data_IF_213399397720
#
_entry.id   IF_213399397720
#
_cell.length_a   1.000
_cell.length_b   1.000
_cell.length_c   1.000
_cell.angle_alpha   90.00
_cell.angle_beta   90.00
_cell.angle_gamma   90.00
#
_symmetry.space_group_name_H-M   'P 1'
#
loop_
_entity.id
_entity.type
_entity.pdbx_description
1 polymer ?
#
# COMPACT_ATOMS: atom_id res chain seq x y z
N UNK A 1 -11.95 -2.97 -28.16
CA UNK A 1 -13.18 -1.66 -28.98
C UNK A 1 -12.97 -1.16 -27.53
N UNK A 2 -12.59 0.03 -27.82
CA UNK A 2 -12.16 1.15 -27.23
C UNK A 2 -13.76 2.07 -26.54
N UNK A 3 -14.18 1.82 -25.38
CA UNK A 3 -15.44 3.19 -25.17
C UNK A 3 -14.94 3.88 -24.83
N UNK A 4 -15.47 4.93 -25.36
CA UNK A 4 -15.41 6.35 -25.17
C UNK A 4 -16.35 6.67 -24.20
N UNK A 5 -15.93 7.51 -22.64
CA UNK A 5 -16.62 7.92 -21.76
C UNK A 5 -18.20 8.65 -22.22
N UNK A 6 -19.37 8.36 -21.47
CA UNK A 6 -20.38 9.17 -21.38
C UNK A 6 -20.00 10.10 -20.72
N UNK A 7 -20.32 11.85 -21.33
CA UNK A 7 -20.53 13.16 -20.76
C UNK A 7 -22.25 13.03 -20.22
N UNK A 8 -22.52 12.55 -18.90
CA UNK A 8 -24.10 12.67 -18.83
C UNK A 8 -24.01 13.16 -17.18
N UNK A 9 -24.43 14.12 -17.36
CA UNK A 9 -25.02 15.13 -15.76
C UNK A 9 -26.21 14.09 -15.28
N UNK A 10 -26.09 13.53 -14.00
CA UNK A 10 -26.34 12.32 -12.99
C UNK A 10 -27.17 13.35 -12.64
N UNK A 11 -29.02 13.13 -12.58
CA UNK A 11 -30.16 13.98 -11.55
C UNK A 11 -30.39 13.18 -10.48
N UNK A 12 -30.36 13.72 -9.25
CA UNK A 12 -30.95 12.78 -8.13
C UNK A 12 -31.65 11.78 -7.86
N UNK A 13 -31.89 11.23 -7.47
CA UNK A 13 -33.25 10.13 -7.07
C UNK A 13 -33.17 9.82 -5.84
N UNK A 14 -34.34 10.36 -5.14
CA UNK A 14 -34.38 10.12 -3.69
C UNK A 14 -34.26 9.02 -3.16
N UNK A 15 -33.95 8.35 -1.90
CA UNK A 15 -33.43 7.58 -0.84
C UNK A 15 -34.39 6.22 -1.00
N UNK A 16 -34.49 5.09 -0.75
CA UNK A 16 -34.97 4.13 0.47
C UNK A 16 -33.81 3.45 0.99
N UNK A 17 -34.07 4.42 2.16
CA UNK A 17 -32.96 3.61 3.60
C UNK A 17 -33.49 3.06 3.93
N UNK A 18 -33.02 1.47 3.77
CA UNK A 18 -32.98 0.62 4.70
C UNK A 18 -31.87 0.64 5.74
N UNK A 19 -31.80 0.83 6.74
CA UNK A 19 -30.60 1.25 7.92
C UNK A 19 -30.48 -0.53 8.20
N UNK A 20 -29.29 -0.49 7.59
CA UNK A 20 -29.10 -1.94 8.11
C UNK A 20 -27.49 -1.39 8.97
N UNK A 21 -27.84 -1.18 9.89
CA UNK A 21 -26.37 -0.61 10.64
C UNK A 21 -25.03 -1.77 10.66
N UNK A 22 -24.31 -1.16 10.08
CA UNK A 22 -22.97 -2.10 10.18
C UNK A 22 -22.86 -2.96 11.46
N UNK A 23 -22.55 -3.93 11.34
CA UNK A 23 -21.55 -5.03 12.66
C UNK A 23 -20.61 -4.01 12.85
N UNK A 24 -20.78 -3.50 14.46
CA UNK A 24 -19.46 -3.31 14.83
C UNK A 24 -18.31 -3.94 14.12
N UNK A 25 -17.37 -3.34 14.28
CA UNK A 25 -15.87 -4.38 13.99
C UNK A 25 -16.09 -5.88 14.44
N UNK A 26 -16.34 -6.71 13.64
CA UNK A 26 -16.58 -8.45 13.80
C UNK A 26 -15.69 -8.34 15.24
N UNK A 27 -16.43 -8.63 16.10
CA UNK A 27 -15.89 -9.11 17.12
C UNK A 27 -15.12 -10.80 17.15
N UNK A 28 -14.41 -10.78 16.48
CA UNK A 28 -13.94 -11.76 15.94
C UNK A 28 -14.17 -12.54 17.18
N UNK A 29 -14.71 -14.35 17.63
CA UNK A 29 -14.77 -14.49 18.54
C UNK A 29 -13.77 -14.30 20.17
N UNK A 30 -13.79 -13.74 20.75
CA UNK A 30 -12.85 -12.90 21.46
C UNK A 30 -12.04 -14.13 22.19
N UNK A 31 -11.71 -15.72 22.09
CA UNK A 31 -10.62 -16.26 22.85
C UNK A 31 -9.45 -15.69 23.29
N UNK A 32 -9.58 -14.78 24.29
CA UNK A 32 -7.96 -14.33 24.36
C UNK A 32 -7.23 -15.25 24.18
N UNK A 33 -6.03 -14.94 23.52
CA UNK A 33 -5.01 -15.77 23.33
C UNK A 33 -4.43 -15.89 24.64
N UNK A 34 -4.39 -16.92 25.18
CA UNK A 34 -3.31 -17.45 26.49
C UNK A 34 -2.04 -18.10 26.34
N UNK A 35 -0.99 -17.03 26.67
CA UNK A 35 -0.77 -15.67 27.01
C UNK A 35 -1.49 -14.52 26.10
N UNK A 36 -1.76 -13.37 26.66
CA UNK A 36 -2.47 -12.19 26.11
C UNK A 36 -1.22 -11.98 24.98
N UNK A 37 -1.76 -11.53 23.81
CA UNK A 37 -1.52 -11.13 22.55
C UNK A 37 0.09 -10.17 23.27
N UNK A 38 1.19 -10.46 22.98
CA UNK A 38 2.45 -9.69 23.54
C UNK A 38 2.96 -9.25 21.87
N UNK A 39 2.25 -8.72 21.34
CA UNK A 39 3.24 -8.43 20.28
C UNK A 39 3.91 -7.68 20.20
N UNK A 40 4.32 -6.72 21.52
CA UNK A 40 5.12 -6.14 21.92
C UNK A 40 6.67 -6.84 22.00
N UNK A 41 6.35 -8.08 22.42
CA UNK A 41 7.90 -8.75 22.33
C UNK A 41 8.24 -9.30 21.21
N UNK A 42 7.47 -9.00 19.97
CA UNK A 42 8.19 -9.18 18.47
C UNK A 42 9.79 -7.68 18.82
N UNK A 43 9.43 -6.71 19.41
CA UNK A 43 10.01 -5.43 19.51
C UNK A 43 11.00 -6.01 20.74
N UNK A 44 10.84 -6.48 21.79
CA UNK A 44 11.50 -6.19 22.86
C UNK A 44 12.15 -7.65 23.52
N UNK A 45 12.33 -8.65 22.49
CA UNK A 45 13.05 -10.20 22.83
C UNK A 45 13.97 -10.44 22.04
N UNK A 46 15.50 -10.01 22.44
CA UNK A 46 16.31 -10.10 21.90
C UNK A 46 16.49 -11.42 20.50
N UNK A 47 16.10 -12.59 21.19
CA UNK A 47 16.22 -13.64 20.09
C UNK A 47 15.16 -13.56 19.18
N UNK A 48 14.39 -12.84 19.14
CA UNK A 48 12.97 -12.71 18.09
C UNK A 48 13.79 -11.65 17.46
N UNK A 49 13.91 -10.30 17.61
CA UNK A 49 14.97 -9.75 17.21
C UNK A 49 15.69 -10.02 15.91
N UNK A 50 16.75 -10.89 16.66
CA UNK A 50 18.07 -11.46 16.09
C UNK A 50 17.59 -12.25 15.06
N UNK A 51 16.54 -13.13 15.13
CA UNK A 51 15.64 -13.60 14.04
C UNK A 51 15.10 -12.72 13.06
N UNK A 52 14.41 -11.98 12.92
CA UNK A 52 14.09 -11.19 12.25
C UNK A 52 15.59 -10.27 11.41
N UNK A 53 16.24 -10.10 12.40
CA UNK A 53 18.10 -9.25 11.48
C UNK A 53 18.08 -10.11 10.47
N UNK A 54 18.34 -11.54 11.11
CA UNK A 54 18.66 -12.73 10.19
C UNK A 54 17.93 -13.25 8.88
N UNK A 55 16.40 -12.83 9.21
CA UNK A 55 15.62 -12.97 8.07
C UNK A 55 16.05 -11.60 6.98
N UNK A 56 15.71 -10.75 7.83
CA UNK A 56 16.37 -9.53 6.56
C UNK A 56 17.62 -9.34 5.75
N UNK A 57 18.30 -10.09 6.46
CA UNK A 57 19.93 -9.79 6.05
C UNK A 57 20.06 -11.02 4.71
N UNK A 58 19.05 -12.11 5.33
CA UNK A 58 18.83 -13.84 3.91
C UNK A 58 18.03 -13.06 3.10
N UNK A 59 17.14 -11.82 3.49
CA UNK A 59 16.47 -11.87 2.02
C UNK A 59 16.90 -10.52 1.54
N UNK A 60 17.41 -9.65 1.44
CA UNK A 60 18.13 -8.14 1.06
C UNK A 60 20.09 -9.17 0.45
N UNK A 61 19.77 -10.22 0.69
CA UNK A 61 21.14 -10.70 0.33
C UNK A 61 20.66 -12.31 -1.01
N UNK A 62 19.71 -11.98 -1.09
CA UNK A 62 19.16 -12.94 -1.99
C UNK A 62 19.62 -12.50 -3.49
N UNK A 63 19.93 -13.22 -3.88
CA UNK A 63 20.28 -13.05 -5.50
C UNK A 63 19.08 -13.70 -6.60
N UNK A 64 18.35 -12.67 -7.14
CA UNK A 64 17.13 -13.01 -7.95
C UNK A 64 17.82 -14.03 -9.46
N UNK A 65 17.03 -15.35 -9.01
CA UNK A 65 17.92 -16.12 -9.87
C UNK A 65 17.29 -15.99 -10.98
N UNK A 66 16.61 -15.22 -11.85
CA UNK A 66 15.86 -14.52 -13.10
C UNK A 66 16.99 -13.57 -13.71
N UNK A 67 17.03 -12.66 -12.93
CA UNK A 67 18.11 -11.34 -13.11
C UNK A 67 19.64 -11.51 -12.91
N UNK A 68 19.84 -12.15 -11.90
CA UNK A 68 21.28 -12.73 -11.34
C UNK A 68 21.73 -11.44 -10.55
N UNK A 69 20.42 -10.31 -10.26
CA UNK A 69 20.67 -9.11 -9.47
C UNK A 69 20.53 -9.55 -7.96
N UNK A 70 21.48 -8.73 -6.79
CA UNK A 70 20.79 -8.98 -4.94
C UNK A 70 19.92 -7.96 -5.42
N UNK A 71 18.56 -8.81 -4.21
CA UNK A 71 17.59 -8.09 -4.05
C UNK A 71 18.07 -6.22 -3.71
N UNK A 72 19.19 -6.72 -2.46
CA UNK A 72 19.72 -5.15 -2.09
C UNK A 72 20.34 -3.98 -2.66
N UNK A 73 20.83 -4.65 -4.25
CA UNK A 73 21.26 -3.68 -5.41
C UNK A 73 20.34 -3.73 -6.42
N UNK A 74 19.01 -4.30 -6.36
CA UNK A 74 18.06 -3.88 -7.61
C UNK A 74 17.25 -2.83 -7.86
N UNK A 75 17.29 -1.89 -8.93
CA UNK A 75 17.15 -0.84 -8.64
C UNK A 75 15.26 -0.62 -9.09
N UNK A 76 14.48 -2.13 -9.64
CA UNK A 76 13.34 -2.20 -9.69
C UNK A 76 12.33 -1.97 -8.08
N UNK A 77 13.13 -2.12 -7.07
CA UNK A 77 12.90 -2.43 -5.83
C UNK A 77 13.39 -0.81 -5.56
N UNK A 78 11.99 0.02 -4.90
CA UNK A 78 12.08 1.30 -4.71
C UNK A 78 12.51 1.10 -2.99
N UNK A 79 12.34 0.67 -2.20
CA UNK A 79 12.53 0.42 -0.68
C UNK A 79 11.88 -0.78 0.06
N UNK A 80 12.00 -0.88 1.34
CA UNK A 80 12.06 -2.00 2.29
C UNK A 80 11.36 -1.03 3.63
N UNK A 81 10.18 -1.62 4.27
CA UNK A 81 9.14 -1.45 5.04
C UNK A 81 9.59 -2.26 6.26
N UNK A 82 9.69 -1.65 7.65
CA UNK A 82 10.00 -2.25 8.38
C UNK A 82 8.89 -3.79 8.87
N UNK A 83 7.71 -2.97 8.79
CA UNK A 83 6.51 -4.39 8.52
C UNK A 83 5.32 -3.68 8.24
N UNK A 84 4.40 -4.12 8.25
CA UNK A 84 2.71 -3.90 7.98
C UNK A 84 2.24 -3.56 9.06
N UNK A 85 1.41 -2.61 9.54
CA UNK A 85 1.09 -2.03 10.46
C UNK A 85 1.62 -2.23 11.42
N UNK A 86 2.46 -1.60 12.24
CA UNK A 86 3.26 -1.96 13.19
C UNK A 86 3.33 -1.14 14.30
N UNK A 87 1.79 -0.47 14.36
CA UNK A 87 1.32 -0.23 15.59
C UNK A 87 0.46 -1.69 16.28
N UNK A 88 0.35 -1.71 17.68
CA UNK A 88 -0.21 -2.41 18.26
C UNK A 88 -1.67 -1.71 18.32
N UNK A 89 -2.35 -1.99 17.48
CA UNK A 89 -3.56 -1.62 17.20
C UNK A 89 -4.50 -2.33 18.43
N UNK A 90 -4.53 -3.14 18.73
CA UNK A 90 -5.12 -4.05 19.48
C UNK A 90 -5.26 -4.52 21.11
N UNK A 91 -4.38 -3.67 21.28
CA UNK A 91 -4.31 -3.39 22.85
C UNK A 91 -3.64 -1.79 23.60
N UNK A 92 -3.66 -1.04 22.28
CA UNK A 92 -3.44 0.28 23.17
C UNK A 92 -1.67 0.23 23.30
N UNK A 93 -0.89 -0.32 22.96
CA UNK A 93 0.51 -0.50 23.39
C UNK A 93 1.39 0.72 22.32
N UNK A 94 0.52 1.14 21.56
CA UNK A 94 1.07 2.64 20.65
C UNK A 94 2.18 2.02 19.34
N UNK A 95 2.79 2.24 18.92
CA UNK A 95 4.05 2.69 17.98
C UNK A 95 5.13 1.01 18.08
N UNK A 96 5.67 0.46 17.11
CA UNK A 96 7.51 0.34 17.47
C UNK A 96 7.89 1.14 18.08
N UNK A 97 8.70 0.64 18.82
CA UNK A 97 9.49 1.23 19.76
C UNK A 97 10.44 2.18 18.89
N UNK A 98 11.25 3.67 18.99
CA UNK A 98 12.02 4.19 17.76
C UNK A 98 13.70 3.50 17.73
N UNK A 99 14.03 3.12 19.08
CA UNK A 99 14.90 2.29 19.30
C UNK A 99 15.12 1.01 18.67
N UNK A 100 13.97 -0.03 18.66
CA UNK A 100 13.71 -0.77 17.16
C UNK A 100 13.69 -0.28 16.06
N UNK A 101 12.95 0.05 15.66
CA UNK A 101 13.17 1.01 14.38
C UNK A 101 14.10 1.20 13.93
N UNK A 102 14.77 2.00 14.53
CA UNK A 102 16.47 2.67 13.99
C UNK A 102 17.05 1.36 13.61
N UNK A 103 17.01 0.45 14.77
CA UNK A 103 17.76 -0.70 14.48
C UNK A 103 17.66 -1.92 13.86
N UNK A 104 16.52 -1.77 13.34
CA UNK A 104 16.23 -2.64 11.67
C UNK A 104 16.36 -1.88 10.67
N UNK A 105 16.00 -0.24 10.67
CA UNK A 105 16.55 0.42 9.23
C UNK A 105 17.67 0.68 9.51
N UNK A 106 18.65 1.25 10.36
CA UNK A 106 19.93 0.65 10.25
C UNK A 106 20.60 -0.52 9.42
N UNK A 107 20.04 -1.47 9.90
CA UNK A 107 20.96 -2.64 9.60
C UNK A 107 20.22 -2.88 7.78
N UNK A 108 18.82 -2.14 7.24
CA UNK A 108 18.30 -2.02 5.80
C UNK A 108 19.38 -1.22 5.39
N UNK A 109 19.79 0.00 5.88
CA UNK A 109 20.34 0.69 5.25
C UNK A 109 22.02 0.48 4.60
N UNK A 110 22.63 -0.34 6.00
CA UNK A 110 23.92 -0.82 5.96
C UNK A 110 23.75 -1.81 4.86
N UNK A 111 22.78 -2.71 4.47
CA UNK A 111 22.61 -3.67 3.23
C UNK A 111 22.46 -3.15 2.28
N UNK A 112 21.15 -2.38 2.16
CA UNK A 112 21.05 -1.81 0.62
C UNK A 112 21.00 -0.25 0.61
N UNK A 113 22.37 0.74 0.90
CA UNK A 113 21.71 2.06 1.05
C UNK A 113 21.33 2.69 0.02
N UNK A 114 21.21 2.00 -1.34
CA UNK A 114 21.04 2.66 -2.70
C UNK A 114 18.80 2.61 -2.42
N UNK A 115 18.62 1.76 -1.38
CA UNK A 115 17.01 1.81 -1.25
C UNK A 115 16.41 2.67 -0.07
N UNK A 116 15.11 2.85 0.08
CA UNK A 116 14.66 3.88 0.67
C UNK A 116 13.86 3.02 1.79
N UNK A 117 13.72 3.26 3.42
CA UNK A 117 13.09 2.52 4.35
C UNK A 117 11.79 3.28 4.46
N UNK A 118 10.57 2.84 4.87
CA UNK A 118 9.43 2.96 5.42
C UNK A 118 9.47 2.52 6.95
N UNK A 119 8.78 3.18 7.57
CA UNK A 119 8.54 2.72 8.93
C UNK A 119 7.34 1.83 9.05
N UNK A 120 6.44 1.51 8.47
CA UNK A 120 5.72 1.03 8.44
C UNK A 120 4.55 1.05 9.76
N UNK A 121 4.13 1.82 9.84
CA UNK A 121 3.42 2.46 11.42
C UNK A 121 2.61 2.58 10.93
N UNK A 122 0.85 1.71 11.59
CA UNK A 122 -0.09 2.08 11.21
C UNK A 122 -0.59 3.28 12.52
N UNK A 123 -1.59 4.43 11.91
CA UNK A 123 -1.26 5.69 12.59
C UNK A 123 -0.17 6.59 12.32
N UNK A 124 -0.33 7.44 12.87
CA UNK A 124 0.97 8.36 13.35
C UNK A 124 1.46 8.83 14.59
N UNK A 125 2.57 8.82 15.40
CA UNK A 125 2.49 9.12 16.55
C UNK A 125 3.74 10.26 17.08
N UNK A 126 3.48 10.87 16.82
CA UNK A 126 5.02 12.13 16.63
C UNK A 126 5.33 12.27 18.24
N UNK A 127 4.86 12.53 18.72
CA UNK A 127 5.08 12.19 20.79
C UNK A 127 5.76 10.90 21.46
N UNK A 128 6.07 9.88 20.60
CA UNK A 128 6.42 8.29 20.63
C UNK A 128 8.46 8.44 20.18
N UNK A 129 8.58 9.77 19.70
CA UNK A 129 10.24 9.29 18.78
C UNK A 129 10.13 8.91 17.50
N UNK A 130 9.37 8.65 16.44
CA UNK A 130 8.79 8.01 15.23
C UNK A 130 9.94 8.70 14.21
N UNK A 131 9.55 10.38 14.54
CA UNK A 131 10.30 11.20 13.67
C UNK A 131 11.64 11.40 13.85
N UNK A 132 12.53 11.09 14.75
CA UNK A 132 13.65 10.80 15.30
C UNK A 132 14.37 9.72 14.67
N UNK A 133 13.88 9.04 14.09
CA UNK A 133 14.89 7.76 13.87
C UNK A 133 15.48 8.15 12.42
N UNK A 134 16.89 8.85 12.30
CA UNK A 134 17.28 9.34 10.84
C UNK A 134 17.30 8.36 9.88
N UNK A 135 17.53 6.87 9.97
CA UNK A 135 17.69 5.95 9.34
C UNK A 135 16.30 5.62 7.79
N UNK A 136 14.92 5.93 8.55
CA UNK A 136 13.77 6.39 7.98
C UNK A 136 14.04 7.64 6.62
N UNK A 137 13.31 7.03 6.18
CA UNK A 137 12.95 7.88 4.46
C UNK A 137 11.57 8.58 4.66
N UNK A 138 10.96 7.35 4.45
CA UNK A 138 9.52 7.85 4.10
C UNK A 138 8.82 6.84 5.50
N UNK A 139 7.37 7.81 5.90
CA UNK A 139 6.55 8.16 7.03
C UNK A 139 5.24 7.60 6.17
N UNK A 140 4.92 6.36 6.89
CA UNK A 140 3.64 6.12 6.43
C UNK A 140 2.56 5.96 7.41
N UNK A 141 1.16 6.09 6.78
CA UNK A 141 -0.07 6.01 7.63
C UNK A 141 -1.08 5.59 6.77
N UNK A 142 -2.21 4.47 7.31
CA UNK A 142 -3.18 4.24 6.81
C UNK A 142 -4.70 4.98 7.19
N UNK A 143 -5.62 5.16 5.73
CA UNK A 143 -6.89 5.80 5.79
C UNK A 143 -8.09 4.62 6.18
N UNK A 144 -8.61 3.85 6.66
CA UNK A 144 -9.95 3.18 6.97
C UNK A 144 -10.97 3.21 8.00
N UNK A 145 -11.71 4.59 7.99
CA UNK A 145 -11.94 5.65 6.71
C UNK A 145 -10.86 6.07 6.15
N UNK A 146 -10.87 7.31 5.16
CA UNK A 146 -10.01 8.06 4.79
C UNK A 146 -10.43 9.63 5.57
N UNK A 147 -9.30 10.11 5.61
CA UNK A 147 -9.12 10.84 6.60
C UNK A 147 -8.24 12.15 6.36
N UNK A 148 -8.57 13.49 5.45
CA UNK A 148 -7.72 14.26 4.82
C UNK A 148 -7.41 15.39 6.33
N UNK A 149 -8.22 15.59 7.46
CA UNK A 149 -7.48 16.01 8.57
C UNK A 149 -6.45 15.04 8.98
N UNK A 150 -6.29 13.76 8.80
CA UNK A 150 -5.14 13.10 9.36
C UNK A 150 -3.84 13.09 8.20
N UNK A 151 -4.81 13.42 7.19
CA UNK A 151 -3.40 13.48 6.15
C UNK A 151 -2.69 14.48 6.23
N UNK A 152 -3.39 15.40 6.36
CA UNK A 152 -2.33 16.93 6.47
C UNK A 152 -2.38 17.05 7.62
N UNK A 153 -2.19 16.24 8.89
CA UNK A 153 -1.39 16.67 10.22
C UNK A 153 -0.31 15.42 10.12
N UNK A 154 0.07 14.60 9.56
CA UNK A 154 0.97 13.75 9.40
C UNK A 154 2.03 14.05 8.43
N UNK A 155 1.61 14.47 6.93
CA UNK A 155 2.55 15.13 6.41
C UNK A 155 3.02 17.07 6.67
N UNK A 156 2.20 17.37 7.84
CA UNK A 156 3.02 18.79 8.01
C UNK A 156 3.84 18.51 9.24
N UNK A 157 3.77 17.09 9.60
CA UNK A 157 4.64 16.73 10.87
C UNK A 157 5.64 15.78 10.06
N UNK A 158 5.60 15.60 9.11
CA UNK A 158 6.71 14.55 8.09
C UNK A 158 7.88 15.59 7.60
N UNK A 159 6.96 16.61 6.94
CA UNK A 159 7.79 17.61 5.50
C UNK A 159 8.34 18.70 6.85
N UNK A 160 7.81 18.69 8.51
CA UNK A 160 8.77 19.63 9.09
C UNK A 160 10.30 18.54 9.99
N UNK A 161 10.07 17.57 9.76
CA UNK A 161 11.34 16.69 9.81
C UNK A 161 11.87 16.36 8.44
N UNK A 162 11.97 17.10 7.23
CA UNK A 162 12.57 16.92 6.01
C UNK A 162 12.20 15.51 5.73
N UNK A 163 11.30 14.85 5.78
CA UNK A 163 10.64 13.37 5.02
C UNK A 163 9.78 13.30 4.07
N UNK A 164 9.59 12.37 3.88
CA UNK A 164 8.56 11.77 2.75
C UNK A 164 7.52 11.40 3.64
N UNK A 165 6.23 11.55 2.52
CA UNK A 165 5.02 10.91 3.73
C UNK A 165 4.09 10.11 2.50
N UNK A 166 3.97 8.97 2.82
CA UNK A 166 3.34 7.89 1.84
C UNK A 166 1.63 7.76 3.09
N UNK A 167 1.07 7.93 2.44
CA UNK A 167 -0.52 6.97 2.46
C UNK A 167 -0.70 5.89 2.27
N UNK A 168 0.41 4.97 2.55
CA UNK A 168 0.45 3.85 2.62
C UNK A 168 -0.59 2.94 2.11
N UNK A 169 -1.85 2.49 2.97
CA UNK A 169 -3.08 2.21 2.28
C UNK A 169 -3.94 3.58 2.26
N UNK A 170 -5.60 2.89 1.58
CA UNK A 170 -6.51 3.83 2.10
C UNK A 170 -8.00 3.56 1.69
N UNK A 171 -8.94 3.62 1.85
CA UNK A 171 -10.52 2.97 1.67
C UNK A 171 -10.96 3.59 0.08
N UNK A 172 -10.68 3.29 -1.11
CA UNK A 172 -11.28 3.83 -2.32
C UNK A 172 -12.83 3.60 -2.11
N UNK A 173 -13.47 3.06 -1.75
CA UNK A 173 -14.87 2.14 -1.81
C UNK A 173 -15.89 3.48 -1.69
N UNK A 174 -15.56 3.92 -0.46
CA UNK A 174 -16.43 4.97 0.21
C UNK A 174 -17.53 4.46 0.91
N UNK A 175 -17.34 3.04 1.05
CA UNK A 175 -18.82 2.21 1.93
C UNK A 175 -18.82 2.52 3.47
N UNK A 176 -16.93 3.10 4.26
CA UNK A 176 -16.87 2.80 5.77
C UNK A 176 -17.07 4.32 6.14
N UNK A 177 -17.52 5.24 5.88
CA UNK A 177 -17.44 6.82 5.89
C UNK A 177 -16.25 7.31 5.81
N UNK A 178 -16.10 8.37 6.48
CA UNK A 178 -14.79 9.00 6.48
C UNK A 178 -14.98 10.04 5.19
N UNK A 179 -13.69 11.03 4.38
CA UNK A 179 -14.05 11.74 3.31
C UNK A 179 -14.16 11.08 2.24
N UNK A 180 -15.15 11.67 1.28
CA UNK A 180 -15.25 11.36 0.09
C UNK A 180 -14.19 10.97 -0.56
N UNK A 181 -14.24 9.74 -1.64
CA UNK A 181 -12.76 9.08 -2.77
C UNK A 181 -12.40 10.54 -3.40
N UNK A 182 -13.26 11.51 -3.79
CA UNK A 182 -13.30 12.44 -4.42
C UNK A 182 -12.47 13.79 -3.63
N UNK A 183 -12.57 13.73 -2.69
CA UNK A 183 -12.02 14.63 -1.83
C UNK A 183 -10.60 14.04 -1.12
N UNK A 184 -11.02 12.95 -1.02
CA UNK A 184 -9.22 12.66 -1.04
C UNK A 184 -8.17 12.54 -1.67
N UNK A 185 -8.74 12.10 -2.73
CA UNK A 185 -8.23 12.14 -4.19
C UNK A 185 -7.23 13.33 -4.11
N UNK A 186 -8.51 14.53 -4.28
CA UNK A 186 -8.28 15.32 -4.43
C UNK A 186 -6.98 16.18 -3.50
N UNK A 187 -7.03 15.55 -2.47
CA UNK A 187 -6.28 16.68 -0.81
C UNK A 187 -5.20 15.69 -1.56
N UNK A 188 -4.79 14.46 -1.71
CA UNK A 188 -3.86 13.58 -2.19
C UNK A 188 -2.83 14.56 -3.08
N UNK A 189 -3.79 15.00 -4.58
CA UNK A 189 -3.16 15.62 -5.50
C UNK A 189 -2.82 16.79 -5.03
N UNK A 190 -3.23 17.69 -4.67
CA UNK A 190 -2.80 18.62 -3.38
C UNK A 190 -1.87 19.23 -2.38
N UNK A 191 -1.13 17.98 -2.49
CA UNK A 191 -0.44 17.63 -1.45
C UNK A 191 1.22 17.36 -1.98
N UNK A 192 2.40 18.08 -1.76
CA UNK A 192 3.41 18.34 -2.13
C UNK A 192 4.13 17.28 -1.62
N UNK A 193 4.92 16.07 -2.23
CA UNK A 193 5.85 15.42 -1.58
C UNK A 193 4.72 14.31 -0.72
N UNK A 194 3.93 13.84 -1.37
CA UNK A 194 3.08 12.63 -0.80
C UNK A 194 2.89 11.55 -1.99
N UNK A 195 3.06 10.36 -1.68
CA UNK A 195 2.82 9.49 -2.24
C UNK A 195 1.54 8.47 -2.04
N UNK A 196 0.97 7.79 -2.63
CA UNK A 196 -0.74 7.01 -1.89
C UNK A 196 -0.34 5.67 -2.67
N UNK A 197 -0.75 4.99 -1.88
CA UNK A 197 -1.39 3.70 -2.44
C UNK A 197 -3.02 3.06 -2.19
N UNK A 198 -3.76 2.74 -3.07
CA UNK A 198 -5.32 2.28 -2.12
C UNK A 198 -5.09 0.93 -2.24
N UNK A 199 -5.83 0.21 -1.37
CA UNK A 199 -6.33 -0.68 -1.30
C UNK A 199 -7.19 -1.28 -1.49
N UNK A 200 -6.95 -2.50 -2.40
CA UNK A 200 -6.41 -3.25 -3.02
C UNK A 200 -6.63 -3.69 -4.29
N UNK A 201 -5.41 -3.85 -5.37
CA UNK A 201 -6.08 -4.19 -6.79
C UNK A 201 -5.23 -5.67 -6.79
N UNK A 202 -6.57 -6.44 -7.85
CA UNK A 202 -6.78 -7.62 -7.90
C UNK A 202 -6.60 -7.97 -9.20
N UNK A 203 -5.58 -8.82 -9.72
CA UNK A 203 -5.16 -9.47 -11.30
C UNK A 203 -6.73 -10.69 -11.93
N UNK A 204 -6.13 -10.54 -13.22
CA UNK A 204 -6.49 -11.82 -13.80
C UNK A 204 -5.44 -13.14 -13.51
N UNK A 205 -6.85 -14.34 -13.66
CA UNK A 205 -6.33 -16.02 -13.52
C UNK A 205 -5.05 -15.69 -14.52
N UNK A 206 -4.25 -17.11 -14.73
CA UNK A 206 -3.34 -17.32 -15.88
C UNK A 206 -4.33 -17.81 -16.95
N UNK A 207 -5.57 -17.52 -17.38
CA UNK A 207 -6.43 -17.59 -18.64
C UNK A 207 -7.20 -16.35 -18.85
N UNK A 208 -6.73 -14.87 -18.02
CA UNK A 208 -7.50 -13.79 -17.77
C UNK A 208 -9.26 -14.20 -18.68
N UNK A 209 -9.52 -15.63 -18.03
CA UNK A 209 -10.80 -15.31 -17.86
C UNK A 209 -11.83 -15.18 -16.32
N UNK A 210 -11.18 -14.66 -15.52
CA UNK A 210 -11.21 -14.70 -14.10
C UNK A 210 -10.85 -13.95 -13.65
N UNK A 211 -11.05 -13.23 -12.51
CA UNK A 211 -10.25 -12.17 -11.37
C UNK A 211 -10.09 -13.19 -10.56
N UNK A 212 -8.69 -12.93 -9.35
CA UNK A 212 -8.15 -13.91 -8.55
C UNK A 212 -9.28 -12.91 -7.42
N UNK A 213 -9.87 -13.77 -7.06
CA UNK A 213 -10.72 -13.53 -5.81
C UNK A 213 -10.41 -13.12 -4.77
N UNK A 214 -10.57 -12.08 -3.94
CA UNK A 214 -10.16 -11.75 -2.45
C UNK A 214 -11.74 -11.10 -1.63
N UNK A 215 -11.55 -11.29 -0.53
CA UNK A 215 -12.81 -10.93 -0.05
C UNK A 215 -13.18 -10.26 1.14
N UNK A 216 -12.02 -9.17 1.36
CA UNK A 216 -11.78 -8.53 2.81
C UNK A 216 -12.94 -7.14 2.61
N UNK A 217 -13.56 -6.75 1.69
CA UNK A 217 -14.42 -5.37 1.46
C UNK A 217 -13.86 -4.60 0.39
N UNK A 218 -12.31 -4.47 0.21
CA UNK A 218 -11.78 -3.51 -0.38
C UNK A 218 -11.16 -4.18 -1.64
N UNK A 219 -11.11 -4.95 -2.22
CA UNK A 219 -10.75 -5.77 -3.41
C UNK A 219 -11.32 -4.92 -4.76
N UNK A 220 -10.36 -4.34 -5.38
CA UNK A 220 -10.24 -3.81 -6.77
C UNK A 220 -10.23 -4.21 -7.62
N UNK A 221 -10.77 -4.87 -8.84
CA UNK A 221 -10.90 -5.51 -10.11
C UNK A 221 -10.79 -4.57 -11.44
N UNK A 222 -9.89 -4.36 -11.94
CA UNK A 222 -9.54 -3.73 -13.36
C UNK A 222 -10.37 -4.11 -14.38
N UNK A 223 -11.54 -3.13 -15.18
CA UNK A 223 -11.62 -1.96 -14.76
C UNK A 223 -12.83 -1.78 -14.08
N UNK A 224 -13.41 -2.67 -13.34
CA UNK A 224 -14.86 -2.81 -12.46
C UNK A 224 -15.38 -3.67 -12.74
N UNK A 225 -16.22 -4.49 -11.59
CA UNK A 225 -17.17 -5.43 -11.87
C UNK A 225 -18.48 -4.78 -12.21
N UNK A 226 -18.91 -3.71 -11.52
CA UNK A 226 -19.56 -3.06 -11.26
C UNK A 226 -19.77 -1.42 -11.74
N UNK A 227 -20.80 -0.84 -12.16
CA UNK A 227 -20.55 0.50 -12.27
C UNK A 227 -19.38 1.51 -11.60
N UNK A 228 -20.76 0.97 -10.35
CA UNK A 228 -19.50 2.34 -9.25
C UNK A 228 -17.78 1.74 -9.36
N UNK A 229 -17.42 0.48 -9.71
CA UNK A 229 -16.22 -0.05 -9.47
C UNK A 229 -15.78 0.48 -10.79
N UNK A 230 -16.54 0.31 -11.75
CA UNK A 230 -15.98 0.78 -13.06
C UNK A 230 -15.84 2.62 -13.05
N UNK A 231 -16.26 3.52 -12.23
CA UNK A 231 -16.37 5.19 -12.13
C UNK A 231 -15.28 5.48 -11.07
N UNK A 232 -15.00 4.21 -10.65
CA UNK A 232 -13.95 4.12 -9.27
C UNK A 232 -11.88 4.27 -10.07
N UNK A 233 -12.50 2.96 -11.31
CA UNK A 233 -11.44 2.85 -11.96
C UNK A 233 -10.91 4.25 -12.50
N UNK A 234 -11.82 5.03 -13.51
CA UNK A 234 -11.85 6.33 -13.86
C UNK A 234 -11.31 7.01 -13.13
N UNK A 235 -11.67 7.40 -11.65
CA UNK A 235 -10.90 7.80 -10.58
C UNK A 235 -9.57 7.98 -10.06
N UNK A 236 -9.24 6.84 -10.08
CA UNK A 236 -8.48 6.11 -9.94
C UNK A 236 -6.76 6.18 -10.91
N UNK A 237 -7.32 6.03 -12.24
CA UNK A 237 -6.84 6.18 -13.10
C UNK A 237 -5.96 7.53 -13.97
N UNK A 238 -7.27 8.67 -13.34
CA UNK A 238 -7.38 9.79 -13.42
C UNK A 238 -6.31 10.46 -12.63
N UNK A 239 -6.67 10.21 -10.94
CA UNK A 239 -5.06 10.17 -10.20
C UNK A 239 -4.22 9.98 -10.16
N UNK A 240 -3.73 8.79 -10.65
CA UNK A 240 -2.84 8.11 -11.04
C UNK A 240 -1.91 9.48 -11.90
N UNK A 241 -2.39 9.52 -13.24
CA UNK A 241 -1.90 10.59 -13.72
C UNK A 241 -1.59 11.60 -13.43
N UNK A 242 -2.59 12.58 -12.84
CA UNK A 242 -1.95 13.66 -11.74
C UNK A 242 -0.55 13.70 -11.36
N UNK A 243 -0.77 12.42 -10.50
CA UNK A 243 0.45 12.43 -9.43
C UNK A 243 1.50 11.95 -9.92
N UNK A 244 1.52 11.40 -11.35
CA UNK A 244 2.49 11.35 -12.20
C UNK A 244 3.29 12.19 -13.03
N UNK A 245 2.56 13.32 -12.92
CA UNK A 245 2.92 14.56 -13.74
C UNK A 245 2.17 14.75 -14.89
N UNK A 246 0.83 13.76 -15.53
CA UNK A 246 0.63 13.48 -16.85
C UNK A 246 -0.67 14.09 -16.60
N UNK A 247 -1.08 14.25 -18.51
CA UNK A 247 -2.63 14.88 -18.17
C UNK A 247 -3.72 13.26 -18.38
N UNK A 248 -4.44 13.65 -17.38
CA UNK A 248 -5.28 12.34 -17.22
C UNK A 248 -5.82 11.73 -18.55
N UNK A 249 -5.78 10.67 -18.47
CA UNK A 249 -6.36 10.04 -19.86
C UNK A 249 -7.32 9.83 -20.33
N UNK A 250 -8.00 10.31 -21.38
CA UNK A 250 -9.16 10.57 -22.11
C UNK A 250 -9.94 9.00 -22.28
N UNK A 251 -9.52 8.16 -22.19
CA UNK A 251 -9.86 6.84 -21.89
C UNK A 251 -9.19 5.61 -21.21
N UNK A 252 -9.80 4.62 -20.57
CA UNK A 252 -9.19 4.02 -19.79
C UNK A 252 -8.25 3.23 -20.46
N UNK A 253 -7.23 3.15 -19.89
CA UNK A 253 -6.37 2.10 -20.39
C UNK A 253 -6.73 0.51 -20.49
N UNK A 254 -6.06 -0.04 -21.51
CA UNK A 254 -6.99 -1.82 -21.39
C UNK A 254 -6.07 -2.15 -20.28
N UNK A 255 -6.20 -2.88 -19.79
CA UNK A 255 -5.17 -4.25 -18.79
C UNK A 255 -5.32 -4.94 -20.15
N UNK A 256 -3.52 -5.36 -19.44
CA UNK A 256 -2.84 -6.51 -20.49
C UNK A 256 -3.12 -7.48 -20.10
N UNK A 257 -4.22 -8.46 -20.80
CA UNK A 257 -3.71 -9.83 -20.22
C UNK A 257 -2.95 -10.17 -20.86
N UNK A 258 -1.75 -11.48 -20.19
CA UNK A 258 -0.80 -12.03 -20.97
C UNK A 258 -1.21 -12.35 -22.23
N UNK A 259 -1.14 -12.14 -23.47
CA UNK A 259 -0.88 -12.84 -24.26
C UNK A 259 0.13 -13.81 -24.44
N UNK A 260 0.16 -15.09 -24.28
CA UNK A 260 0.90 -15.96 -24.18
C UNK A 260 2.78 -16.00 -25.03
N UNK A 261 2.81 -14.63 -25.10
CA UNK A 261 4.22 -14.55 -25.32
C UNK A 261 4.78 -13.02 -25.12
N UNK A 262 5.41 -12.88 -23.95
CA UNK A 262 6.09 -11.61 -23.56
C UNK A 262 7.07 -11.41 -24.59
N UNK A 263 7.23 -10.24 -25.01
CA UNK A 263 8.03 -9.43 -26.02
C UNK A 263 9.77 -10.39 -25.25
N UNK A 264 10.22 -11.32 -26.23
CA UNK A 264 11.86 -11.34 -25.97
C UNK A 264 12.97 -10.53 -25.35
N UNK A 265 12.14 -8.78 -26.22
CA UNK A 265 13.32 -7.63 -25.31
C UNK A 265 12.84 -7.36 -23.91
N UNK A 266 12.05 -7.95 -23.24
CA UNK A 266 11.96 -7.75 -22.10
C UNK A 266 12.87 -8.56 -21.09
N UNK A 267 13.29 -9.52 -21.88
CA UNK A 267 13.98 -10.77 -21.00
C UNK A 267 15.74 -9.98 -21.08
N UNK A 268 16.56 -9.98 -20.12
CA UNK A 268 18.09 -9.88 -20.11
C UNK A 268 18.91 -11.02 -21.42
N UNK A 269 19.72 -9.78 -22.14
CA UNK A 269 20.52 -11.12 -23.10
C UNK A 269 20.70 -12.58 -22.55
N UNK A 270 20.79 -13.45 -22.98
CA UNK A 270 21.00 -14.64 -22.74
C UNK A 270 19.54 -15.46 -22.32
N UNK A 271 18.65 -15.46 -21.52
CA UNK A 271 17.37 -15.68 -21.45
C UNK A 271 16.61 -15.95 -22.36
N UNK A 272 16.12 -17.40 -21.98
CA UNK A 272 15.47 -17.95 -23.35
C UNK A 272 13.83 -18.20 -22.24
N UNK A 273 12.60 -17.38 -22.61
CA UNK A 273 12.05 -16.91 -22.16
C UNK A 273 10.93 -18.56 -21.95
N UNK A 274 11.05 -19.59 -23.41
CA UNK A 274 10.42 -21.03 -23.65
C UNK A 274 11.13 -22.12 -22.53
N UNK A 275 12.08 -21.26 -21.49
CA UNK A 275 12.75 -21.96 -20.83
C UNK A 275 12.15 -21.90 -19.42
N UNK A 276 11.22 -20.95 -19.22
CA UNK A 276 10.77 -20.63 -18.22
C UNK A 276 9.28 -21.24 -18.01
N UNK A 277 8.83 -21.88 -18.95
CA UNK A 277 7.39 -22.51 -18.42
C UNK A 277 6.51 -21.27 -18.15
N UNK A 278 6.38 -20.14 -18.80
CA UNK A 278 5.44 -18.95 -18.80
C UNK A 278 4.87 -19.19 -20.29
#
# INVERSE_FOLDING_TARGET
MAQTWPTGTLSSSTSHTTTRSRPSLRTFPRTPITPPDVGANFYNTTSIVDSFKAYITHHLTHVNQYTGIAYKDDPTILGWETGNELSVVLYTDGPAPPAWTSEIAGLIKSLAPNHLVVDGTYEFYPESGQLQVEEVDIFSDHFYPPSIARLQAGLALTQAANRVYLAGEWDWTGQYGGDSFQSFTSALESSPGVGDFFWSLFGHDDQCCAFVEHDDGYSFYYPGRTDDMFQRAVGLTQHAAKMGGAAPPQVIPAAACPQYSFPTTLFPSGVNPGNLGI
#
